data_IF_816193919333
#
_entry.id   IF_816193919333
#
_cell.length_a   1.000
_cell.length_b   1.000
_cell.length_c   1.000
_cell.angle_alpha   90.00
_cell.angle_beta   90.00
_cell.angle_gamma   90.00
#
_symmetry.space_group_name_H-M   'P 1'
#
loop_
_entity.id
_entity.type
_entity.pdbx_description
1 polymer ?
#
# COMPACT_ATOMS: atom_id res chain seq x y z
N UNK A 1 -15.08 5.43 -13.01
CA UNK A 1 -13.78 6.23 -13.36
C UNK A 1 -12.56 5.55 -13.60
N UNK A 2 -12.10 6.39 -14.49
CA UNK A 2 -10.45 5.52 -14.79
C UNK A 2 -9.49 7.38 -14.93
N UNK A 3 -8.58 6.86 -15.13
CA UNK A 3 -7.36 8.08 -15.34
C UNK A 3 -5.90 7.61 -15.41
N UNK A 4 -5.16 8.31 -16.01
CA UNK A 4 -3.87 7.71 -16.64
C UNK A 4 -2.94 8.94 -16.13
N UNK A 5 -2.14 9.01 -15.59
CA UNK A 5 -0.54 9.71 -15.40
C UNK A 5 0.26 9.50 -15.14
N UNK A 6 1.34 9.82 -14.91
CA UNK A 6 2.62 9.92 -14.92
C UNK A 6 2.65 8.81 -13.24
N UNK A 7 3.77 8.04 -13.22
CA UNK A 7 3.85 6.70 -12.00
C UNK A 7 4.64 7.49 -10.72
N UNK A 8 5.20 8.66 -10.74
CA UNK A 8 5.76 9.41 -10.07
C UNK A 8 4.27 10.01 -9.18
N UNK A 9 3.48 10.33 -9.75
CA UNK A 9 2.04 11.51 -9.28
C UNK A 9 0.90 10.72 -8.84
N UNK A 10 0.97 9.37 -9.17
CA UNK A 10 -0.15 8.32 -9.26
C UNK A 10 -0.52 8.33 -7.86
N UNK A 11 -0.14 8.46 -6.61
CA UNK A 11 0.06 7.94 -5.47
C UNK A 11 -0.97 9.05 -4.40
N UNK A 12 -0.23 10.14 -4.85
CA UNK A 12 -0.45 11.79 -4.41
C UNK A 12 -1.87 11.90 -5.08
N UNK A 13 -1.53 11.81 -6.33
CA UNK A 13 -2.92 12.15 -7.15
C UNK A 13 -3.99 11.89 -6.71
N UNK A 14 -4.12 10.41 -6.88
CA UNK A 14 -5.20 9.77 -6.06
C UNK A 14 -5.62 9.83 -4.53
N UNK A 15 -4.60 10.31 -3.54
CA UNK A 15 -5.29 10.95 -2.22
C UNK A 15 -5.61 11.83 -2.26
N UNK A 16 -4.86 12.91 -2.85
CA UNK A 16 -5.65 14.45 -3.20
C UNK A 16 -7.16 14.53 -3.54
N UNK A 17 -7.59 13.61 -4.95
CA UNK A 17 -8.88 13.17 -5.32
C UNK A 17 -9.79 13.30 -4.40
N UNK A 18 -9.61 12.11 -3.90
CA UNK A 18 -10.25 11.23 -2.84
C UNK A 18 -10.57 12.03 -1.25
N UNK A 19 -9.39 12.89 -0.94
CA UNK A 19 -10.07 14.07 -0.25
C UNK A 19 -11.15 14.98 -0.80
N UNK A 20 -10.44 15.93 -1.87
CA UNK A 20 -11.60 16.61 -2.20
C UNK A 20 -12.80 16.28 -2.64
N UNK A 21 -13.21 14.78 -3.07
CA UNK A 21 -14.40 14.25 -3.14
C UNK A 21 -15.08 14.38 -1.91
N UNK A 22 -14.38 13.78 -0.79
CA UNK A 22 -15.09 13.95 0.52
C UNK A 22 -15.28 14.86 0.80
N UNK A 23 -14.58 15.99 0.88
CA UNK A 23 -15.01 17.22 1.14
C UNK A 23 -16.07 18.08 0.61
N UNK A 24 -15.98 18.03 -0.79
CA UNK A 24 -17.49 18.23 -2.10
C UNK A 24 -18.13 17.80 -1.53
N UNK A 25 -18.34 16.24 -1.40
CA UNK A 25 -19.58 15.74 -0.56
C UNK A 25 -20.50 16.02 0.73
N UNK A 26 -19.11 16.51 1.50
CA UNK A 26 -19.67 16.63 2.83
C UNK A 26 -20.06 18.09 2.78
N UNK A 27 -19.68 18.80 2.13
CA UNK A 27 -20.05 20.64 2.13
C UNK A 27 -21.56 20.19 1.52
N UNK A 28 -22.12 19.74 0.39
CA UNK A 28 -22.89 19.43 -0.70
C UNK A 28 -24.60 18.67 0.27
N UNK A 29 -24.60 18.41 2.14
CA UNK A 29 -25.27 18.06 2.26
C UNK A 29 -26.82 18.11 2.02
N UNK A 30 -27.03 19.46 1.64
CA UNK A 30 -28.55 19.57 1.15
C UNK A 30 -28.81 18.95 -0.04
N UNK A 31 -28.11 18.20 -0.81
CA UNK A 31 -28.37 17.62 -2.09
C UNK A 31 -27.81 16.10 -1.61
N UNK A 32 -27.39 15.93 -1.07
CA UNK A 32 -26.69 14.47 -0.74
C UNK A 32 -27.15 14.49 0.73
N UNK A 33 -27.80 13.23 1.69
CA UNK A 33 -28.37 13.06 2.60
C UNK A 33 -26.69 12.52 3.42
N UNK A 34 -25.87 12.45 3.19
CA UNK A 34 -24.77 12.19 4.25
C UNK A 34 -23.34 12.13 3.05
N UNK A 35 -22.30 12.38 3.84
CA UNK A 35 -20.85 12.27 3.25
C UNK A 35 -20.78 11.01 2.39
N UNK A 36 -19.88 11.45 1.32
CA UNK A 36 -19.71 10.10 0.20
C UNK A 36 -18.37 10.01 0.67
N UNK A 37 -17.73 8.18 0.64
CA UNK A 37 -16.62 7.81 0.72
C UNK A 37 -16.24 6.99 -0.97
N UNK A 38 -15.15 7.00 -0.99
CA UNK A 38 -14.21 6.06 -2.48
C UNK A 38 -13.15 5.49 -2.53
N UNK A 39 -12.98 4.56 -2.96
CA UNK A 39 -11.71 3.43 -2.78
C UNK A 39 -11.41 3.66 -4.06
N UNK A 40 -10.28 3.01 -4.21
CA UNK A 40 -9.77 3.41 -5.64
C UNK A 40 -8.31 1.87 -5.59
N UNK A 41 -8.48 1.54 -7.01
CA UNK A 41 -7.03 0.45 -7.17
C UNK A 41 -5.63 1.47 -8.03
N UNK A 42 -4.87 1.21 -7.89
CA UNK A 42 -4.08 1.84 -8.44
C UNK A 42 -2.94 1.00 -9.28
N UNK A 43 -2.84 1.22 -10.27
CA UNK A 43 -1.84 0.33 -11.45
C UNK A 43 -1.01 1.16 -11.90
N UNK A 44 0.63 0.86 -11.29
CA UNK A 44 1.84 0.91 -12.07
C UNK A 44 2.39 -0.12 -12.77
N UNK A 45 2.61 0.21 -14.44
CA UNK A 45 2.84 -0.61 -15.38
C UNK A 45 3.73 0.27 -16.60
N UNK A 46 4.07 -0.96 -17.22
CA UNK A 46 5.04 -0.11 -17.93
C UNK A 46 3.88 0.87 -19.22
N UNK A 47 4.47 1.42 -20.60
CA UNK A 47 3.71 2.50 -21.64
C UNK A 47 3.44 1.19 -22.42
N UNK A 48 3.88 0.38 -22.47
CA UNK A 48 3.44 -0.34 -23.67
C UNK A 48 2.79 -1.77 -23.40
N UNK A 49 2.82 -1.87 -21.82
CA UNK A 49 1.35 -3.01 -21.41
C UNK A 49 0.32 -2.58 -22.07
N UNK A 50 -0.60 -3.85 -21.85
CA UNK A 50 -2.28 -3.53 -22.69
C UNK A 50 -3.16 -2.92 -21.61
N UNK A 51 -3.39 -2.31 -21.66
CA UNK A 51 -4.43 -0.96 -21.10
C UNK A 51 -5.16 -1.82 -20.85
N UNK A 52 -6.77 -3.16 -21.62
CA UNK A 52 -7.37 -3.14 -20.76
C UNK A 52 -6.97 -4.05 -19.72
N UNK A 53 -5.58 -4.62 -19.87
CA UNK A 53 -5.35 -5.41 -18.13
C UNK A 53 -5.03 -4.87 -17.42
N UNK A 54 -4.46 -3.64 -17.73
CA UNK A 54 -3.96 -2.75 -16.66
C UNK A 54 -5.56 -2.17 -16.10
N UNK A 55 -6.30 -1.63 -16.57
CA UNK A 55 -7.95 -1.40 -15.73
C UNK A 55 -8.57 -2.38 -15.18
N UNK A 56 -8.67 -3.69 -15.97
CA UNK A 56 -9.27 -4.86 -14.94
C UNK A 56 -8.64 -5.65 -13.37
N UNK A 57 -7.51 -5.09 -13.49
CA UNK A 57 -6.34 -4.99 -12.61
C UNK A 57 -6.50 -3.99 -11.62
N UNK A 58 -6.78 -2.79 -11.71
CA UNK A 58 -7.38 -1.44 -11.03
C UNK A 58 -8.34 -1.53 -10.70
N UNK A 59 -9.89 -1.95 -11.28
CA UNK A 59 -11.25 -2.26 -10.96
C UNK A 59 -11.05 -3.54 -10.00
N UNK A 60 -10.06 -4.18 -10.25
CA UNK A 60 -10.15 -5.47 -8.81
C UNK A 60 -9.72 -5.00 -7.72
N UNK A 61 -8.78 -3.95 -7.69
CA UNK A 61 -7.98 -3.48 -6.59
C UNK A 61 -8.55 -2.60 -5.74
N UNK A 62 -9.51 -2.28 -6.35
CA UNK A 62 -10.25 -1.28 -6.27
C UNK A 62 -11.89 -1.69 -5.67
N UNK A 63 -12.13 -2.73 -5.97
CA UNK A 63 -13.02 -4.06 -5.57
C UNK A 63 -12.75 -4.51 -4.29
N UNK A 64 -11.76 -5.06 -4.13
CA UNK A 64 -10.74 -5.93 -2.56
C UNK A 64 -10.44 -4.76 -1.91
N UNK A 65 -10.39 -3.06 -2.17
CA UNK A 65 -10.01 -2.15 -1.00
C UNK A 65 -11.27 -2.22 -0.50
N UNK A 66 -12.45 -1.52 -1.32
CA UNK A 66 -13.93 -1.62 -1.00
C UNK A 66 -14.81 -2.83 0.25
N UNK A 67 -14.22 -3.90 -0.48
CA UNK A 67 -14.49 -5.14 0.14
C UNK A 67 -14.18 -5.11 1.60
N UNK A 68 -13.14 -5.25 1.45
CA UNK A 68 -12.11 -4.69 2.97
C UNK A 68 -12.62 -3.84 4.26
N UNK A 69 -12.91 -2.42 3.43
CA UNK A 69 -13.52 -1.53 4.53
C UNK A 69 -14.44 -2.01 4.65
N UNK A 70 -15.63 -1.90 3.79
CA UNK A 70 -17.19 -2.75 4.19
C UNK A 70 -17.30 -3.96 5.36
N UNK A 71 -16.58 -4.73 4.63
CA UNK A 71 -16.53 -5.42 5.73
C UNK A 71 -15.86 -5.49 7.44
N UNK A 72 -15.37 -4.28 7.25
CA UNK A 72 -14.65 -4.30 8.84
C UNK A 72 -15.51 -3.11 9.18
N UNK A 73 -16.15 -2.10 8.71
CA UNK A 73 -16.86 -1.13 9.53
C UNK A 73 -17.68 -0.88 9.16
N UNK A 74 -18.71 -1.41 8.13
CA UNK A 74 -20.16 -1.38 8.04
C UNK A 74 -20.83 -2.46 8.45
N UNK A 75 -21.26 -2.51 9.91
CA UNK A 75 -22.27 -3.20 10.82
C UNK A 75 -23.38 -3.19 10.51
N UNK A 76 -23.69 -1.95 10.15
CA UNK A 76 -25.52 -1.50 10.06
C UNK A 76 -25.52 -0.64 8.62
N UNK A 77 -25.80 -1.42 7.60
CA UNK A 77 -25.90 -0.83 5.70
C UNK A 77 -26.44 1.09 5.98
N UNK A 78 -27.31 1.43 6.66
CA UNK A 78 -28.09 1.96 6.87
C UNK A 78 -27.56 3.17 7.71
N UNK A 79 -26.74 2.94 8.49
CA UNK A 79 -26.25 3.78 8.89
C UNK A 79 -24.68 3.87 9.07
N UNK A 80 -23.87 2.75 8.74
CA UNK A 80 -22.23 3.35 8.51
C UNK A 80 -22.04 3.46 7.39
N UNK A 81 -21.02 4.61 7.39
CA UNK A 81 -20.02 4.54 5.82
C UNK A 81 -18.73 4.20 6.23
N UNK A 82 -18.21 2.89 5.20
CA UNK A 82 -16.77 2.58 5.21
C UNK A 82 -16.11 3.65 4.89
N UNK A 83 -14.83 4.01 5.43
CA UNK A 83 -13.45 4.87 5.47
C UNK A 83 -13.11 4.71 3.89
N UNK A 84 -12.45 5.77 3.55
CA UNK A 84 -11.91 5.74 2.01
C UNK A 84 -10.60 5.07 2.22
N UNK A 85 -10.14 4.27 1.09
CA UNK A 85 -8.82 3.58 1.05
C UNK A 85 -8.68 2.93 0.00
N UNK A 86 -7.56 2.83 -0.30
CA UNK A 86 -6.80 2.99 -1.40
C UNK A 86 -6.06 0.98 -1.52
N UNK A 87 -5.58 0.30 -2.82
CA UNK A 87 -5.11 -0.39 -2.84
C UNK A 87 -4.24 -0.42 -4.30
N UNK A 88 -3.05 -0.67 -4.21
CA UNK A 88 -1.98 -0.42 -5.57
C UNK A 88 -1.02 -1.51 -6.25
N UNK A 89 -0.69 -1.80 -6.80
CA UNK A 89 0.42 -2.92 -7.49
C UNK A 89 0.52 -2.18 -8.46
N UNK A 90 2.42 -2.75 -8.52
CA UNK A 90 3.15 -2.66 -9.97
C UNK A 90 3.16 -3.72 -10.67
N UNK A 91 2.48 -3.94 -11.90
CA UNK A 91 2.86 -4.90 -12.66
C UNK A 91 4.07 -5.26 -13.38
N UNK A 92 5.00 -6.19 -13.09
CA UNK A 92 6.85 -6.61 -13.65
C UNK A 92 6.48 -7.67 -14.58
N UNK A 93 5.27 -8.29 -14.13
CA UNK A 93 5.61 -9.61 -15.51
C UNK A 93 4.13 -9.78 -16.00
N UNK A 94 4.16 -10.08 -17.78
CA UNK A 94 2.91 -10.44 -18.30
C UNK A 94 1.85 -11.20 -18.04
N UNK A 95 2.18 -11.77 -16.99
CA UNK A 95 1.21 -13.14 -16.61
C UNK A 95 0.17 -12.59 -15.05
N UNK A 96 -0.82 -11.86 -15.71
CA UNK A 96 -1.56 -11.20 -14.36
C UNK A 96 -2.69 -12.43 -14.69
N UNK A 97 -3.79 -13.15 -13.80
CA UNK A 97 -4.45 -13.74 -14.06
C UNK A 97 -6.05 -13.46 -13.53
N UNK A 98 -5.94 -12.97 -12.11
CA UNK A 98 -6.75 -12.64 -10.85
C UNK A 98 -6.14 -11.83 -9.63
N UNK A 99 -6.52 -10.73 -8.60
CA UNK A 99 -5.63 -10.64 -7.59
C UNK A 99 -5.71 -11.72 -6.72
N UNK A 100 -6.88 -12.07 -6.76
CA UNK A 100 -6.66 -13.57 -5.20
C UNK A 100 -5.64 -14.49 -5.76
N UNK A 101 -6.18 -14.80 -6.85
CA UNK A 101 -4.74 -15.89 -7.10
C UNK A 101 -3.47 -15.61 -7.15
N UNK A 102 -3.31 -14.15 -7.44
CA UNK A 102 -1.74 -13.45 -7.64
C UNK A 102 -1.19 -13.15 -6.19
N UNK A 103 -2.01 -12.61 -5.10
CA UNK A 103 -1.88 -12.70 -3.87
C UNK A 103 -1.07 -14.03 -3.27
N UNK A 104 -2.16 -15.33 -3.60
CA UNK A 104 -1.61 -16.43 -3.14
C UNK A 104 -0.79 -17.22 -3.22
N UNK A 105 -0.43 -16.70 -4.66
CA UNK A 105 1.19 -17.24 -6.01
C UNK A 105 2.08 -16.75 -5.63
N UNK A 106 2.14 -15.27 -5.51
CA UNK A 106 3.16 -14.66 -5.75
C UNK A 106 3.40 -13.45 -4.60
N UNK A 107 2.12 -13.15 -3.88
CA UNK A 107 2.66 -12.25 -2.87
C UNK A 107 2.51 -12.63 -1.91
N UNK A 108 2.10 -13.98 -1.11
CA UNK A 108 2.52 -14.97 -0.41
C UNK A 108 3.73 -15.86 0.20
N UNK A 109 4.70 -15.32 0.99
CA UNK A 109 5.80 -16.50 0.88
C UNK A 109 5.78 -16.99 2.44
N UNK A 110 5.81 -18.32 2.33
CA UNK A 110 4.94 -19.47 3.56
C UNK A 110 3.66 -18.71 3.90
N UNK A 111 3.71 -18.20 5.46
CA UNK A 111 2.30 -17.76 5.71
C UNK A 111 2.46 -16.07 6.12
N UNK A 112 3.93 -15.14 5.41
CA UNK A 112 3.34 -14.12 5.23
C UNK A 112 3.09 -13.48 3.96
N UNK A 113 2.07 -12.77 3.90
CA UNK A 113 1.67 -11.85 3.01
C UNK A 113 2.70 -10.33 2.60
N UNK A 114 3.00 -10.30 1.18
CA UNK A 114 3.50 -8.89 1.13
C UNK A 114 3.29 -7.65 0.52
N UNK A 115 1.38 -7.78 0.19
CA UNK A 115 0.50 -6.84 0.20
C UNK A 115 0.08 -6.40 1.81
N UNK A 116 0.52 -5.41 2.12
CA UNK A 116 0.20 -4.46 3.35
C UNK A 116 -1.14 -3.81 3.67
N UNK A 117 -1.79 -3.36 2.24
CA UNK A 117 -2.99 -2.57 2.32
C UNK A 117 -4.09 -3.62 2.50
N UNK A 118 -5.06 -2.85 2.45
CA UNK A 118 -5.94 -1.63 1.96
C UNK A 118 -4.90 -0.44 2.67
N UNK A 119 -4.29 0.84 1.96
CA UNK A 119 -4.20 2.09 2.78
C UNK A 119 -5.45 3.06 3.05
N UNK A 120 -5.63 3.92 4.45
CA UNK A 120 -6.31 4.61 4.12
C UNK A 120 -6.48 5.83 4.37
N UNK A 121 -7.75 6.73 4.23
CA UNK A 121 -7.62 8.05 3.77
C UNK A 121 -8.30 8.89 4.74
N UNK A 122 -7.77 9.95 5.43
CA UNK A 122 -8.63 11.04 5.95
C UNK A 122 -8.36 10.24 7.61
N UNK A 123 -8.83 11.25 8.43
CA UNK A 123 -9.10 11.26 10.10
C UNK A 123 -10.11 10.64 10.93
N UNK A 124 -10.86 9.35 9.83
CA UNK A 124 -12.34 9.04 10.77
C UNK A 124 -11.80 8.60 11.82
N UNK A 125 -12.47 8.30 12.85
CA UNK A 125 -11.81 7.79 14.10
C UNK A 125 -11.98 5.97 13.96
N UNK A 126 -12.92 5.86 12.69
CA UNK A 126 -13.59 4.34 12.72
C UNK A 126 -11.55 3.32 12.20
N UNK A 127 -11.27 4.27 11.40
CA UNK A 127 -9.87 3.82 10.71
C UNK A 127 -8.01 4.22 11.31
N UNK A 128 -8.23 4.52 12.50
CA UNK A 128 -7.31 5.31 13.53
C UNK A 128 -6.17 4.30 13.47
N UNK A 129 -6.79 3.02 13.31
CA UNK A 129 -5.93 2.05 13.63
C UNK A 129 -5.17 1.28 12.38
N UNK A 130 -5.31 1.70 11.19
CA UNK A 130 -5.05 1.23 9.87
C UNK A 130 -3.76 2.18 9.22
N UNK A 131 -3.05 1.49 8.48
CA UNK A 131 -2.04 2.10 7.83
C UNK A 131 -2.78 3.23 6.86
N UNK A 132 -2.12 4.20 7.05
CA UNK A 132 -2.63 5.57 6.46
C UNK A 132 -1.52 6.07 4.94
N UNK A 133 -2.74 6.40 4.09
CA UNK A 133 -1.61 6.55 2.85
C UNK A 133 -0.66 7.90 3.02
N UNK A 134 -0.98 8.43 3.88
CA UNK A 134 0.08 9.34 3.76
C UNK A 134 1.63 9.00 4.67
N UNK A 135 1.13 8.35 5.46
CA UNK A 135 2.39 7.80 6.59
C UNK A 135 3.14 6.77 5.16
N UNK A 136 2.05 6.10 4.54
CA UNK A 136 3.23 5.20 3.50
C UNK A 136 4.13 6.07 2.63
N UNK A 137 3.30 7.10 1.66
CA UNK A 137 4.12 8.02 1.27
C UNK A 137 5.20 8.69 1.85
N UNK A 138 5.00 8.93 2.89
CA UNK A 138 5.80 9.18 3.90
C UNK A 138 7.18 8.74 3.90
N UNK A 139 7.10 7.11 3.82
CA UNK A 139 7.91 5.77 4.49
C UNK A 139 8.35 6.03 3.09
N UNK A 140 7.95 5.65 1.58
CA UNK A 140 8.22 5.83 0.66
C UNK A 140 9.39 6.75 0.69
N UNK A 141 9.27 7.97 0.81
CA UNK A 141 10.19 9.24 0.53
C UNK A 141 11.38 9.00 1.39
N UNK A 142 11.39 8.59 2.68
CA UNK A 142 12.57 8.44 3.25
C UNK A 142 13.60 7.13 3.09
N UNK A 143 12.66 6.09 2.37
CA UNK A 143 13.40 5.36 1.67
C UNK A 143 13.81 5.22 0.32
N UNK A 144 13.33 6.72 -0.72
CA UNK A 144 13.48 7.06 -1.43
C UNK A 144 15.21 7.50 -1.46
N UNK A 145 15.70 8.09 -0.31
CA UNK A 145 16.78 8.18 -0.39
C UNK A 145 18.21 6.90 -0.35
N UNK A 146 19.11 7.99 -1.45
CA UNK A 146 20.04 7.09 -2.13
C UNK A 146 21.22 5.98 -1.00
N UNK A 147 21.00 6.57 0.06
CA UNK A 147 21.88 6.15 1.08
C UNK A 147 21.10 4.80 1.67
N UNK A 148 19.50 4.59 1.44
CA UNK A 148 18.50 3.07 2.13
C UNK A 148 18.94 2.64 1.34
N UNK A 149 18.36 0.96 2.37
CA UNK A 149 19.30 -0.25 2.14
C UNK A 149 18.19 -0.92 1.25
N UNK A 150 17.52 -0.23 0.30
CA UNK A 150 16.65 -0.90 -0.71
C UNK A 150 17.43 -2.02 -0.95
N UNK A 151 17.91 -2.07 -1.35
CA UNK A 151 18.62 -3.68 -2.39
C UNK A 151 18.56 -4.62 -1.29
N UNK A 152 18.63 -4.40 -0.15
CA UNK A 152 19.42 -5.49 1.06
C UNK A 152 17.45 -5.95 1.66
N UNK A 153 16.97 -4.68 1.44
CA UNK A 153 15.34 -5.11 2.14
C UNK A 153 15.22 -6.38 0.92
N UNK A 154 15.74 -5.75 -0.61
CA UNK A 154 14.95 -6.71 -1.73
C UNK A 154 15.10 -8.54 -1.27
N UNK A 155 16.77 -8.43 -0.79
CA UNK A 155 17.30 -9.70 -0.69
C UNK A 155 16.77 -10.32 0.49
N UNK A 156 16.03 -10.01 1.86
CA UNK A 156 15.52 -9.91 2.79
C UNK A 156 14.55 -10.47 2.38
N UNK A 157 13.43 -9.91 1.65
CA UNK A 157 12.32 -10.32 1.40
C UNK A 157 12.32 -11.77 0.69
N UNK A 158 13.22 -12.06 -0.39
CA UNK A 158 13.41 -13.73 -1.42
C UNK A 158 14.14 -13.84 0.01
N UNK A 159 15.01 -14.14 0.63
CA UNK A 159 15.57 -15.18 1.90
C UNK A 159 14.21 -15.50 3.00
N UNK A 160 13.26 -14.71 3.21
CA UNK A 160 11.88 -14.95 4.08
C UNK A 160 11.45 -16.32 3.27
N UNK A 161 11.30 -16.70 2.44
CA UNK A 161 10.81 -17.65 1.66
C UNK A 161 11.81 -19.04 2.11
N UNK A 162 13.19 -19.02 2.02
CA UNK A 162 14.29 -19.97 2.11
C UNK A 162 14.63 -19.97 3.83
N UNK A 163 14.87 -19.11 4.24
CA UNK A 163 16.23 -19.23 5.31
C UNK A 163 15.53 -18.30 6.20
N UNK A 164 14.79 -18.86 7.35
CA UNK A 164 14.48 -17.49 8.43
C UNK A 164 15.53 -16.94 9.10
N UNK A 165 16.34 -17.92 9.68
CA UNK A 165 17.72 -17.80 10.52
C UNK A 165 18.46 -17.00 9.73
N UNK A 166 18.69 -17.18 8.55
CA UNK A 166 19.36 -15.64 7.63
C UNK A 166 18.81 -14.90 7.11
N UNK A 167 17.29 -14.75 7.61
CA UNK A 167 16.37 -13.65 6.66
C UNK A 167 16.53 -12.78 8.38
N UNK A 168 16.39 -13.17 9.38
CA UNK A 168 16.31 -12.55 10.25
C UNK A 168 18.24 -11.48 10.90
N UNK A 169 18.66 -12.88 10.42
CA UNK A 169 20.51 -12.46 10.63
C UNK A 169 20.85 -11.16 9.72
N UNK A 170 20.13 -10.91 8.20
CA UNK A 170 20.15 -10.03 7.53
C UNK A 170 19.40 -8.70 8.19
N UNK A 171 18.26 -9.26 9.02
CA UNK A 171 17.62 -7.60 8.91
C UNK A 171 18.11 -6.86 9.99
N UNK A 172 19.15 -7.81 11.13
CA UNK A 172 19.87 -7.26 12.30
C UNK A 172 21.08 -6.88 11.51
N UNK A 173 21.24 -6.77 10.04
CA UNK A 173 23.02 -6.10 9.84
C UNK A 173 22.33 -5.03 9.35
N UNK A 174 20.99 -4.96 8.53
CA UNK A 174 20.53 -3.77 8.28
C UNK A 174 20.44 -2.46 8.96
N UNK A 175 19.89 -3.20 9.87
CA UNK A 175 19.78 -2.25 10.92
C UNK A 175 20.88 -1.69 12.06
N UNK A 176 21.94 -2.24 11.88
CA UNK A 176 23.34 -1.75 12.31
C UNK A 176 23.95 -1.08 11.27
N UNK A 177 23.37 -0.84 10.17
CA UNK A 177 23.79 0.08 8.92
C UNK A 177 23.27 1.27 8.87
N UNK A 178 22.12 0.96 9.59
CA UNK A 178 21.33 2.66 9.51
C UNK A 178 21.63 3.76 10.29
N UNK A 179 22.60 4.89 9.56
CA UNK A 179 23.25 5.61 10.14
C UNK A 179 21.94 6.59 10.85
N UNK A 180 20.67 6.34 10.17
CA UNK A 180 19.70 7.21 11.49
C UNK A 180 18.41 6.47 11.45
N UNK A 181 18.58 5.41 12.15
CA UNK A 181 17.36 4.52 12.66
C UNK A 181 16.16 4.90 13.35
N UNK A 182 16.49 5.70 13.88
CA UNK A 182 15.07 6.01 14.43
C UNK A 182 14.70 7.03 13.53
N UNK A 183 14.83 7.85 12.42
CA UNK A 183 14.18 8.45 11.25
C UNK A 183 13.15 6.84 10.56
N UNK A 184 13.95 6.03 10.38
CA UNK A 184 13.20 4.92 9.69
C UNK A 184 12.68 4.37 11.11
N UNK A 185 12.34 4.44 12.02
CA UNK A 185 11.75 4.15 13.21
C UNK A 185 10.72 4.84 13.26
N UNK A 186 10.24 6.00 13.25
CA UNK A 186 9.67 6.15 13.28
C UNK A 186 8.28 6.42 12.36
N UNK A 187 9.38 6.49 10.83
CA UNK A 187 8.44 6.09 9.47
C UNK A 187 7.89 5.33 10.16
N UNK A 188 8.24 3.93 10.46
CA UNK A 188 7.15 2.25 10.68
C UNK A 188 6.25 2.62 11.17
N UNK A 189 6.68 2.95 12.79
CA UNK A 189 5.64 3.04 13.76
C UNK A 189 4.65 4.27 13.33
N UNK A 190 4.74 5.49 12.56
CA UNK A 190 4.02 5.96 12.23
C UNK A 190 2.91 5.72 10.81
N UNK A 191 3.25 4.55 9.88
CA UNK A 191 2.78 3.74 9.32
C UNK A 191 1.84 2.46 10.07
N UNK A 192 2.27 1.90 11.37
CA UNK A 192 1.99 1.04 11.83
C UNK A 192 2.46 0.85 13.05
N UNK A 193 1.57 1.18 14.65
CA UNK A 193 2.11 0.84 15.69
C UNK A 193 3.33 -0.05 16.23
N UNK A 194 2.87 -1.19 15.58
CA UNK A 194 3.67 -2.56 16.03
C UNK A 194 4.87 -2.68 14.97
N UNK A 195 4.85 -1.79 13.87
CA UNK A 195 6.27 -1.75 12.84
C UNK A 195 7.31 -1.45 13.81
N UNK A 196 8.65 -2.08 13.29
CA UNK A 196 9.91 -1.83 13.40
C UNK A 196 10.55 -1.63 12.60
N UNK A 197 11.98 -1.41 12.61
CA UNK A 197 13.58 -1.54 11.67
C UNK A 197 14.03 -3.13 11.86
N UNK A 198 13.39 -3.01 13.73
CA UNK A 198 13.80 -4.69 14.14
C UNK A 198 12.63 -6.02 13.78
N UNK A 199 11.40 -5.68 13.58
CA UNK A 199 10.35 -6.26 13.36
C UNK A 199 9.40 -5.92 12.16
N UNK A 200 9.57 -6.10 10.97
CA UNK A 200 9.23 -5.82 9.77
C UNK A 200 8.14 -6.80 9.59
N UNK A 201 7.68 -7.64 10.43
CA UNK A 201 6.58 -8.58 9.94
C UNK A 201 5.54 -8.25 10.96
N UNK A 202 4.04 -8.57 11.08
CA UNK A 202 3.38 -8.21 12.30
C UNK A 202 2.21 -9.15 11.57
N UNK A 203 1.26 -8.83 12.75
CA UNK A 203 -0.01 -10.04 11.94
C UNK A 203 -1.18 -8.55 12.10
N UNK A 204 -1.67 -8.95 10.90
CA UNK A 204 -2.87 -7.59 10.71
C UNK A 204 -4.11 -8.53 9.98
N UNK A 205 -5.33 -8.36 10.74
CA UNK A 205 -6.22 -9.12 9.95
C UNK A 205 -6.30 -10.27 10.17
N UNK A 206 -5.40 -10.95 11.08
CA UNK A 206 -5.60 -12.40 11.34
C UNK A 206 -3.97 -13.41 10.38
N UNK A 207 -3.62 -12.52 9.89
CA UNK A 207 -2.62 -12.50 8.89
C UNK A 207 -1.20 -11.87 8.99
N UNK A 208 -0.27 -12.45 8.74
CA UNK A 208 1.25 -11.83 8.91
C UNK A 208 1.26 -11.43 7.48
N UNK A 209 1.80 -10.17 7.66
CA UNK A 209 2.04 -9.14 6.89
C UNK A 209 3.32 -7.75 6.69
N UNK A 210 3.95 -7.63 5.68
CA UNK A 210 5.25 -6.84 5.74
C UNK A 210 4.68 -5.86 4.86
N UNK A 211 4.68 -4.38 4.95
CA UNK A 211 5.06 -3.40 4.58
C UNK A 211 5.99 -3.31 3.08
N UNK A 212 7.23 -3.91 2.99
CA UNK A 212 8.49 -3.77 2.38
C UNK A 212 8.02 -3.72 1.40
N UNK A 213 7.50 -4.92 0.73
CA UNK A 213 6.88 -5.04 -0.94
C UNK A 213 6.51 -3.96 -1.57
N UNK A 214 5.30 -3.52 -0.68
CA UNK A 214 4.33 -2.32 -1.17
C UNK A 214 5.43 -1.24 -1.61
N UNK A 215 6.15 -0.80 -0.71
CA UNK A 215 6.82 0.49 -0.32
C UNK A 215 8.16 -0.25 -1.51
N UNK A 216 8.78 -1.23 -1.76
CA UNK A 216 9.76 -1.58 -3.27
C UNK A 216 9.10 -1.29 -4.00
N UNK A 217 7.91 -1.70 -4.39
CA UNK A 217 7.38 -1.87 -5.87
C UNK A 217 7.38 -0.11 -6.15
N UNK A 218 6.40 0.76 -5.25
CA UNK A 218 6.31 1.83 -5.36
C UNK A 218 8.23 2.40 -5.72
N UNK A 219 8.48 2.48 -5.22
CA UNK A 219 10.28 2.88 -5.37
C UNK A 219 10.59 2.58 -6.70
N UNK A 220 10.33 1.29 -7.14
CA UNK A 220 10.31 0.97 -8.36
C UNK A 220 9.99 1.77 -9.47
N UNK A 221 8.35 1.37 -9.66
CA UNK A 221 7.79 2.28 -10.48
C UNK A 221 8.17 4.01 -10.72
N UNK A 222 8.41 4.54 -9.76
CA UNK A 222 8.84 6.00 -9.49
C UNK A 222 10.03 6.40 -10.06
N UNK A 223 10.97 5.37 -9.50
CA UNK A 223 12.42 5.63 -10.19
C UNK A 223 12.53 5.50 -11.47
N UNK A 224 11.92 4.34 -12.21
CA UNK A 224 12.19 4.09 -14.03
C UNK A 224 11.34 5.42 -14.52
N UNK A 225 10.75 6.33 -14.14
CA UNK A 225 9.95 7.43 -14.58
C UNK A 225 10.86 8.53 -14.60
N UNK A 226 12.39 8.76 -13.81
CA UNK A 226 13.39 9.67 -13.84
C UNK A 226 14.16 9.24 -14.44
N UNK A 227 14.33 8.13 -15.53
CA UNK A 227 15.29 7.82 -16.17
C UNK A 227 15.00 8.30 -17.87
N UNK A 228 14.78 9.31 -17.99
CA UNK A 228 14.85 9.79 -19.55
C UNK A 228 15.46 11.34 -19.40
#
# INVERSE_FOLDING_TARGET
MAAVCDADIALEFTKNFIEEFEILTDKSKSAIEQKLTMCAGIVYCNEKFPFHYAIGLAEELCAAAKKHSKNKYVKDQEKDIAPSCLMFHNIQSSNFQNWDKFIKDELTIKDIRCDFGPYYLGDTSKSNSEPKVENFINLVKIYGDENSPKGKLREWIKELGINDKLAKSMLDRINEMLENKGKFDNAFKNLYPELKCENLILKKDGVQKTPIYDMLQILSATSDAGGK
#
